data_IF_636557715597
#
_entry.id   IF_636557715597
#
_cell.length_a   1.000
_cell.length_b   1.000
_cell.length_c   1.000
_cell.angle_alpha   90.00
_cell.angle_beta   90.00
_cell.angle_gamma   90.00
#
_symmetry.space_group_name_H-M   'P 1'
#
loop_
_entity.id
_entity.type
_entity.pdbx_description
1 polymer ?
#
# COMPACT_ATOMS: atom_id res chain seq x y z
N UNK A 1 31.87 -5.89 3.68
CA UNK A 1 30.85 -5.58 3.39
C UNK A 1 29.86 -4.62 3.02
N UNK A 2 29.09 -5.44 1.61
CA UNK A 2 28.57 -4.15 0.38
C UNK A 2 28.03 -3.07 1.59
N UNK A 3 27.52 -2.36 0.77
CA UNK A 3 27.00 -0.70 1.72
C UNK A 3 25.23 -1.49 1.71
N UNK A 4 24.52 -2.08 0.36
CA UNK A 4 23.24 -2.15 0.25
C UNK A 4 23.12 -3.81 2.03
N UNK A 5 24.14 -4.51 1.47
CA UNK A 5 23.11 -6.02 2.36
C UNK A 5 23.68 -5.26 4.25
N UNK A 6 24.54 -4.09 4.64
CA UNK A 6 24.27 -3.90 5.48
C UNK A 6 22.54 -2.70 5.90
N UNK A 7 22.24 -2.34 5.12
CA UNK A 7 21.14 -1.49 5.24
C UNK A 7 19.88 -2.66 5.04
N UNK A 8 19.62 -3.53 4.36
CA UNK A 8 19.12 -4.64 4.24
C UNK A 8 18.42 -4.96 5.86
N UNK A 9 20.12 -5.59 6.37
CA UNK A 9 20.16 -5.97 7.97
C UNK A 9 19.59 -5.56 8.69
N UNK A 10 19.51 -3.83 8.44
CA UNK A 10 18.88 -3.09 9.43
C UNK A 10 17.73 -3.65 9.44
N UNK A 11 16.99 -3.62 8.07
CA UNK A 11 15.69 -3.38 8.20
C UNK A 11 15.04 -4.72 8.14
N UNK A 12 15.42 -5.77 7.95
CA UNK A 12 15.36 -7.33 9.20
C UNK A 12 15.72 -7.06 9.94
N UNK A 13 16.33 -7.05 10.81
CA UNK A 13 16.25 -6.36 12.50
C UNK A 13 15.07 -6.19 13.07
N UNK A 14 14.99 -4.62 12.57
CA UNK A 14 13.57 -3.85 13.33
C UNK A 14 12.36 -4.52 12.85
N UNK A 15 12.16 -5.70 11.24
CA UNK A 15 10.93 -5.95 11.27
C UNK A 15 10.77 -7.59 11.87
N UNK A 16 12.42 -8.11 12.37
CA UNK A 16 12.13 -9.57 13.02
C UNK A 16 11.75 -9.05 14.48
N UNK A 17 12.63 -7.84 15.27
CA UNK A 17 11.94 -7.17 16.58
C UNK A 17 10.19 -6.82 16.71
N UNK A 18 9.67 -6.24 15.48
CA UNK A 18 8.71 -5.83 15.37
C UNK A 18 7.39 -7.23 15.47
N UNK A 19 8.08 -8.64 15.48
CA UNK A 19 7.29 -9.76 15.00
C UNK A 19 6.80 -9.81 17.05
N UNK A 20 7.84 -9.54 17.49
CA UNK A 20 7.58 -9.99 19.48
C UNK A 20 7.35 -8.52 20.40
N UNK A 21 7.50 -6.97 19.58
CA UNK A 21 7.92 -6.01 20.09
C UNK A 21 6.92 -4.88 19.71
N UNK A 22 6.44 -3.59 20.34
CA UNK A 22 5.91 -2.94 20.27
C UNK A 22 7.11 -1.92 19.89
N UNK A 23 6.80 -0.73 18.50
CA UNK A 23 7.80 0.05 18.13
C UNK A 23 8.31 0.78 19.36
N UNK A 24 7.39 1.41 20.01
CA UNK A 24 7.59 2.37 21.19
C UNK A 24 9.26 1.35 22.48
N UNK A 25 9.17 -0.08 22.27
CA UNK A 25 9.52 -0.69 23.29
C UNK A 25 10.82 -0.87 22.38
N UNK A 26 10.95 -0.91 21.10
CA UNK A 26 11.98 -1.11 20.36
C UNK A 26 13.05 0.05 20.47
N UNK A 27 15.06 -0.14 21.08
CA UNK A 27 15.57 1.28 20.64
C UNK A 27 16.63 0.82 19.54
N UNK A 28 17.15 1.76 19.01
CA UNK A 28 17.89 1.76 18.13
C UNK A 28 19.04 0.81 18.35
N UNK A 29 20.01 0.57 19.51
CA UNK A 29 20.59 -0.29 20.15
C UNK A 29 20.45 -1.51 20.00
N UNK A 30 19.19 -1.84 20.10
CA UNK A 30 18.43 -3.40 20.10
C UNK A 30 18.52 -3.76 18.46
N UNK A 31 18.21 -2.56 17.75
CA UNK A 31 18.45 -3.27 16.18
C UNK A 31 19.51 -3.39 15.49
N UNK A 32 20.75 -2.20 16.07
CA UNK A 32 21.96 -2.59 15.49
C UNK A 32 22.49 -4.12 16.20
N UNK A 33 22.27 -4.80 17.80
CA UNK A 33 22.26 -5.68 18.07
C UNK A 33 21.84 -6.63 17.79
N UNK A 34 20.57 -6.86 16.75
CA UNK A 34 20.05 -7.53 16.27
C UNK A 34 20.59 -7.96 14.63
N UNK A 35 20.94 -6.66 14.05
CA UNK A 35 21.30 -6.49 13.19
C UNK A 35 23.15 -6.76 12.75
N UNK A 36 23.75 -7.81 14.28
CA UNK A 36 25.03 -7.55 14.41
C UNK A 36 25.80 -6.80 13.75
N UNK A 37 25.82 -5.58 14.03
CA UNK A 37 26.11 -4.15 13.86
C UNK A 37 26.50 -3.38 14.60
N UNK A 38 27.61 -2.70 14.34
CA UNK A 38 28.08 -1.40 15.15
C UNK A 38 27.07 -0.18 15.30
N UNK A 39 26.53 0.21 16.05
CA UNK A 39 24.93 1.08 16.58
C UNK A 39 25.49 2.63 15.73
N UNK A 40 27.34 2.69 15.97
CA UNK A 40 27.20 4.19 14.56
C UNK A 40 27.05 4.03 13.36
N UNK A 41 27.25 2.57 13.14
CA UNK A 41 27.15 2.13 11.45
C UNK A 41 25.43 1.81 10.89
N UNK A 42 24.20 2.14 12.15
CA UNK A 42 23.06 2.62 11.82
C UNK A 42 23.02 3.76 11.44
N UNK A 43 23.83 5.19 12.19
CA UNK A 43 23.04 6.57 12.03
C UNK A 43 23.93 6.82 10.81
N UNK A 44 24.86 5.99 10.30
CA UNK A 44 25.14 6.40 8.68
C UNK A 44 24.14 5.98 7.87
N UNK A 45 23.56 5.14 7.74
CA UNK A 45 22.16 4.88 6.90
C UNK A 45 21.14 5.58 7.05
N UNK A 46 21.01 6.05 8.30
CA UNK A 46 19.55 5.94 9.11
C UNK A 46 19.68 6.92 9.82
N UNK A 47 18.77 8.37 9.92
CA UNK A 47 18.57 10.03 10.81
C UNK A 47 18.07 9.31 12.31
N UNK A 48 16.85 8.42 12.38
CA UNK A 48 16.55 7.98 13.27
C UNK A 48 15.59 6.57 13.08
N UNK A 49 15.35 6.39 14.26
CA UNK A 49 14.12 5.13 14.37
C UNK A 49 13.32 4.79 13.41
N UNK A 50 12.56 6.30 13.06
CA UNK A 50 11.33 6.42 12.04
C UNK A 50 11.97 6.25 10.74
N UNK A 51 13.19 6.44 10.51
CA UNK A 51 13.55 6.86 8.98
C UNK A 51 13.90 5.28 9.06
N UNK A 52 14.24 4.56 9.55
CA UNK A 52 14.32 2.71 9.63
C UNK A 52 13.13 2.43 9.31
N UNK A 53 11.94 2.49 10.26
CA UNK A 53 10.83 1.98 9.79
C UNK A 53 10.03 2.87 8.17
N UNK A 54 10.25 4.03 8.03
CA UNK A 54 10.38 4.35 6.89
C UNK A 54 10.25 3.51 5.72
N UNK A 55 11.56 2.88 5.69
CA UNK A 55 12.44 2.50 4.82
C UNK A 55 12.01 0.87 4.86
N UNK A 56 11.88 0.34 5.65
CA UNK A 56 11.07 -0.67 6.10
C UNK A 56 9.17 -0.96 4.92
N UNK A 57 8.69 0.07 5.54
CA UNK A 57 7.26 0.35 4.88
C UNK A 57 7.94 0.15 3.31
N UNK A 58 8.39 1.27 3.33
CA UNK A 58 8.62 1.41 1.55
C UNK A 58 9.22 0.10 0.63
N UNK A 59 9.91 -0.97 1.47
CA UNK A 59 10.89 -2.13 1.08
C UNK A 59 9.25 -3.04 0.99
N UNK A 60 8.60 -3.18 1.91
CA UNK A 60 7.51 -4.03 1.82
C UNK A 60 6.33 -3.87 0.83
N UNK A 61 6.31 -2.77 0.07
CA UNK A 61 5.45 -2.40 -0.69
C UNK A 61 6.17 -1.98 -1.80
N UNK A 62 7.75 -2.56 -2.47
CA UNK A 62 8.32 -1.93 -3.25
C UNK A 62 7.81 -2.93 -4.57
N UNK A 63 7.58 -4.15 -3.84
CA UNK A 63 7.12 -5.54 -5.11
C UNK A 63 5.88 -5.08 -5.68
N UNK A 64 5.05 -4.65 -5.25
CA UNK A 64 3.91 -4.22 -5.65
C UNK A 64 3.58 -3.03 -6.10
N UNK A 65 4.16 -2.29 -5.98
CA UNK A 65 4.52 -0.53 -6.78
C UNK A 65 5.17 -0.81 -7.80
N UNK A 66 6.53 -2.14 -7.96
CA UNK A 66 6.59 -2.67 -9.17
C UNK A 66 6.07 -3.07 -10.03
N UNK A 67 5.72 -3.77 -9.66
CA UNK A 67 4.37 -4.82 -10.62
C UNK A 67 3.34 -3.57 -11.22
N UNK A 68 3.05 -2.10 -10.48
CA UNK A 68 2.19 -1.80 -10.81
C UNK A 68 2.86 -0.70 -12.05
N UNK A 69 3.50 -0.26 -12.00
CA UNK A 69 4.43 0.58 -12.74
C UNK A 69 4.74 -0.44 -14.33
N UNK A 70 4.94 -1.85 -13.90
CA UNK A 70 5.17 -2.48 -14.96
C UNK A 70 4.10 -2.84 -15.64
N UNK A 71 2.44 -3.25 -15.00
CA UNK A 71 1.06 -3.30 -15.72
C UNK A 71 0.89 -2.23 -16.60
N UNK A 72 1.48 -0.74 -15.84
CA UNK A 72 1.06 0.43 -16.54
C UNK A 72 1.21 0.84 -17.99
N UNK A 73 3.17 -0.27 -18.00
CA UNK A 73 3.25 -0.32 -19.83
C UNK A 73 2.92 -1.12 -20.55
N UNK A 74 2.12 -2.21 -19.82
CA UNK A 74 1.72 -3.29 -20.33
C UNK A 74 0.14 -2.89 -21.44
N UNK A 75 0.26 -1.82 -22.65
CA UNK A 75 -0.74 -1.26 -23.09
C UNK A 75 -1.63 -2.51 -24.14
N UNK A 76 -1.21 -3.59 -24.55
CA UNK A 76 -2.23 -5.00 -24.69
C UNK A 76 -3.31 -5.02 -23.76
N UNK A 77 -2.74 -5.07 -22.57
CA UNK A 77 -3.98 -6.02 -21.72
C UNK A 77 -4.42 -4.48 -21.23
N UNK A 78 -5.97 -4.74 -20.96
CA UNK A 78 -6.98 -3.60 -21.27
C UNK A 78 -6.75 -2.85 -19.46
N UNK A 79 -7.31 -1.59 -19.82
CA UNK A 79 -7.18 -0.51 -18.70
C UNK A 79 -7.47 -1.59 -17.20
N UNK A 80 -8.85 -1.70 -16.74
CA UNK A 80 -9.69 -2.38 -15.98
C UNK A 80 -8.78 -3.59 -15.66
N UNK A 81 -8.23 -4.35 -16.54
CA UNK A 81 -7.25 -5.66 -16.06
C UNK A 81 -6.03 -5.19 -15.52
N UNK A 82 -5.70 -4.32 -15.55
CA UNK A 82 -4.56 -3.77 -14.77
C UNK A 82 -4.62 -2.54 -13.90
N UNK A 83 -6.27 -2.49 -13.95
CA UNK A 83 -6.01 -1.64 -12.44
C UNK A 83 -6.39 -2.82 -11.22
N UNK A 84 -7.56 -3.98 -11.93
CA UNK A 84 -7.78 -4.67 -11.28
C UNK A 84 -6.38 -6.06 -10.94
N UNK A 85 -5.40 -6.11 -11.55
CA UNK A 85 -4.11 -6.75 -11.28
C UNK A 85 -3.12 -6.18 -10.08
N UNK A 86 -3.09 -4.74 -9.73
CA UNK A 86 -2.88 -4.10 -9.28
C UNK A 86 -3.48 -4.13 -7.85
N UNK A 87 -4.72 -3.78 -7.83
CA UNK A 87 -5.20 -3.86 -6.60
C UNK A 87 -5.14 -5.01 -5.42
N UNK A 88 -5.32 -6.30 -6.78
CA UNK A 88 -5.17 -8.04 -5.96
C UNK A 88 -3.35 -7.93 -5.69
N UNK A 89 -2.30 -6.69 -6.20
CA UNK A 89 -0.97 -7.48 -5.93
C UNK A 89 -0.79 -6.20 -4.54
N UNK A 90 -1.97 -5.39 -4.46
CA UNK A 90 -1.37 -4.26 -3.21
C UNK A 90 -2.14 -5.34 -1.91
N UNK A 91 -3.28 -6.15 -2.25
CA UNK A 91 -3.94 -6.73 -0.91
C UNK A 91 -3.24 -7.84 -0.99
N UNK A 92 -2.35 -8.83 -1.61
CA UNK A 92 -1.89 -10.12 -1.04
C UNK A 92 -0.65 -9.37 -0.69
N UNK A 93 0.17 -7.89 -0.69
CA UNK A 93 1.37 -7.34 0.11
C UNK A 93 0.81 -7.13 1.64
N UNK A 94 -0.30 -6.66 1.61
CA UNK A 94 -0.97 -6.27 2.92
C UNK A 94 -1.56 -7.11 3.78
N UNK A 95 -1.84 -7.89 2.79
CA UNK A 95 -2.23 -9.38 4.28
C UNK A 95 -1.21 -9.96 4.50
N UNK A 96 -0.14 -10.17 3.73
CA UNK A 96 1.37 -10.91 4.25
C UNK A 96 2.06 -9.94 5.20
N UNK A 97 1.68 -8.62 5.33
CA UNK A 97 2.75 -7.88 6.41
C UNK A 97 2.15 -7.40 7.72
N UNK A 98 0.21 -7.83 7.53
CA UNK A 98 -0.43 -8.19 8.77
C UNK A 98 -0.24 -9.15 9.78
N UNK A 99 0.00 -10.52 8.24
CA UNK A 99 0.50 -11.77 9.49
C UNK A 99 1.87 -11.64 9.82
N UNK A 100 2.70 -10.50 9.53
CA UNK A 100 3.90 -10.31 10.46
C UNK A 100 4.06 -9.83 11.89
N UNK A 101 2.63 -9.09 12.02
CA UNK A 101 2.37 -8.23 13.24
C UNK A 101 1.71 -8.88 14.59
N UNK A 102 1.82 -9.12 15.62
CA UNK A 102 1.97 -10.33 16.35
C UNK A 102 0.09 -9.11 17.33
N UNK A 103 -0.62 -10.79 17.22
CA UNK A 103 -2.06 -10.38 17.29
C UNK A 103 -2.20 -9.85 18.67
N UNK A 104 -1.50 -10.23 19.54
CA UNK A 104 -1.88 -9.75 20.92
C UNK A 104 -1.15 -7.97 21.34
N UNK A 105 -0.67 -7.63 20.29
CA UNK A 105 -0.31 -5.85 20.83
C UNK A 105 -2.00 -5.08 21.22
N UNK A 106 -1.82 -4.74 22.50
CA UNK A 106 -2.94 -3.32 22.59
C UNK A 106 -2.20 -2.23 22.39
N UNK A 107 -1.53 -2.12 21.68
CA UNK A 107 -1.00 -0.95 21.33
C UNK A 107 -1.78 -0.15 20.15
N UNK A 108 -3.31 -0.26 20.15
CA UNK A 108 -3.62 0.39 19.03
C UNK A 108 -3.26 1.82 18.28
N UNK A 109 -2.74 2.87 19.16
CA UNK A 109 -2.04 4.10 18.41
C UNK A 109 -1.28 3.57 17.55
N UNK A 110 -0.43 2.75 18.05
CA UNK A 110 1.25 3.01 17.44
C UNK A 110 0.59 1.86 15.65
N UNK A 111 -0.18 1.33 15.94
CA UNK A 111 -0.26 0.58 14.81
C UNK A 111 -1.15 1.45 13.64
N UNK A 112 -1.79 2.17 14.28
CA UNK A 112 -2.92 3.57 13.10
C UNK A 112 -1.90 3.91 12.64
N UNK A 113 -1.07 4.45 13.31
CA UNK A 113 0.15 5.58 13.26
C UNK A 113 1.35 4.76 11.36
N UNK A 114 1.51 3.37 12.07
CA UNK A 114 2.42 2.49 11.37
C UNK A 114 1.64 2.23 9.47
N UNK A 115 0.48 1.99 9.89
CA UNK A 115 -0.95 2.07 8.95
C UNK A 115 -1.21 3.10 8.11
N UNK A 116 -1.14 4.66 8.51
CA UNK A 116 -1.34 5.70 8.18
C UNK A 116 -0.51 5.86 7.17
N UNK A 117 1.52 5.52 7.71
CA UNK A 117 2.52 5.84 6.67
C UNK A 117 1.93 4.69 5.25
N UNK A 118 1.96 2.97 5.99
CA UNK A 118 1.48 2.38 4.15
C UNK A 118 0.74 2.99 3.60
N UNK A 119 -0.62 3.59 4.23
CA UNK A 119 -1.64 3.81 3.41
C UNK A 119 -0.99 4.94 2.84
N UNK A 120 -0.96 5.81 3.40
CA UNK A 120 0.24 7.33 2.44
C UNK A 120 1.24 6.90 1.79
N UNK A 121 2.04 6.05 1.45
CA UNK A 121 2.71 5.81 0.96
C UNK A 121 2.23 4.94 -0.83
N UNK A 122 1.70 4.34 -0.25
CA UNK A 122 0.59 3.57 -1.36
C UNK A 122 -0.11 4.91 -1.91
N UNK A 123 -0.96 5.37 -1.63
CA UNK A 123 -1.66 6.85 -2.13
C UNK A 123 -0.63 7.48 -3.36
N UNK A 124 0.13 7.75 -2.35
CA UNK A 124 1.63 8.67 -3.01
C UNK A 124 2.53 7.58 -4.20
N UNK A 125 2.35 6.50 -4.26
CA UNK A 125 3.20 5.72 -5.35
C UNK A 125 1.89 5.72 -6.30
N UNK A 126 1.11 5.04 -6.01
CA UNK A 126 -0.10 4.64 -6.89
C UNK A 126 -0.59 5.45 -7.47
N UNK A 127 -0.76 6.81 -7.03
CA UNK A 127 -1.53 7.62 -7.80
C UNK A 127 -1.23 7.83 -9.22
N UNK A 128 0.02 8.45 -9.57
CA UNK A 128 0.37 8.90 -10.97
C UNK A 128 0.19 7.18 -12.15
N UNK A 129 0.30 6.18 -11.30
CA UNK A 129 0.20 4.94 -11.99
C UNK A 129 -0.89 4.74 -12.44
N UNK A 130 -1.60 4.83 -11.60
CA UNK A 130 -3.24 5.07 -11.80
C UNK A 130 -4.03 6.01 -12.62
N UNK A 131 -3.51 6.97 -12.63
CA UNK A 131 -3.71 8.22 -13.47
C UNK A 131 -3.49 7.86 -15.17
N UNK A 132 -2.30 7.13 -15.07
CA UNK A 132 -1.59 6.99 -16.52
C UNK A 132 -2.47 6.08 -17.29
N UNK A 133 -2.25 4.80 -16.19
CA UNK A 133 -3.84 3.81 -17.11
C UNK A 133 -4.90 4.16 -17.31
N UNK A 134 -5.30 5.02 -16.03
CA UNK A 134 -7.07 5.95 -17.27
C UNK A 134 -6.48 6.66 -18.21
N UNK A 135 -6.06 7.42 -18.29
CA UNK A 135 -5.14 8.02 -19.11
C UNK A 135 -5.12 7.48 -20.84
N UNK A 136 -4.35 6.19 -20.37
CA UNK A 136 -4.71 5.44 -21.94
C UNK A 136 -6.18 5.27 -22.30
N UNK A 137 -7.04 4.98 -21.31
CA UNK A 137 -8.26 4.17 -21.22
C UNK A 137 -9.05 5.17 -22.12
N UNK A 138 -8.51 6.25 -21.59
CA UNK A 138 -9.20 7.94 -22.33
C UNK A 138 -8.98 7.52 -23.34
N UNK A 139 -7.55 7.78 -23.80
CA UNK A 139 -7.28 7.66 -25.39
C UNK A 139 -7.74 6.69 -26.02
N UNK A 140 -8.01 5.33 -25.53
CA UNK A 140 -8.78 4.19 -26.15
C UNK A 140 -10.30 4.36 -26.58
N UNK A 141 -11.15 5.39 -25.67
CA UNK A 141 -12.69 5.52 -25.50
C UNK A 141 -12.86 4.95 -24.94
N UNK A 142 -12.30 4.04 -24.05
CA UNK A 142 -13.18 2.98 -22.81
C UNK A 142 -13.46 3.63 -21.49
N UNK A 143 -12.82 4.95 -21.26
CA UNK A 143 -13.16 5.66 -20.06
C UNK A 143 -12.92 7.23 -20.26
N UNK A 144 -14.10 7.73 -20.16
CA UNK A 144 -14.56 9.05 -20.27
C UNK A 144 -14.23 9.75 -18.56
N UNK A 145 -13.13 10.63 -18.25
CA UNK A 145 -12.71 11.40 -17.42
C UNK A 145 -11.89 12.66 -17.79
N UNK A 146 -12.27 13.87 -17.41
CA UNK A 146 -11.87 15.26 -17.51
C UNK A 146 -10.52 15.09 -16.15
N UNK A 147 -10.41 14.55 -15.06
CA UNK A 147 -9.01 14.62 -14.42
C UNK A 147 -8.59 12.99 -14.11
N UNK A 148 -8.31 12.55 -14.41
CA UNK A 148 -7.54 11.04 -14.09
C UNK A 148 -6.77 11.31 -12.86
N UNK A 149 -6.10 12.23 -12.40
CA UNK A 149 -5.28 11.88 -11.44
C UNK A 149 -5.67 12.19 -9.99
N UNK A 150 -6.94 12.80 -10.28
CA UNK A 150 -8.08 13.21 -9.05
C UNK A 150 -8.81 12.04 -8.89
N UNK A 151 -9.40 11.72 -10.23
CA UNK A 151 -10.10 10.19 -10.22
C UNK A 151 -9.20 8.45 -9.60
N UNK A 152 -8.18 8.70 -9.74
CA UNK A 152 -6.90 7.92 -9.15
C UNK A 152 -6.90 7.92 -7.95
N UNK A 153 -6.95 9.35 -7.51
CA UNK A 153 -6.56 9.30 -5.81
C UNK A 153 -8.02 9.24 -5.00
N UNK A 154 -9.32 9.34 -5.68
CA UNK A 154 -10.89 9.42 -4.79
C UNK A 154 -10.72 7.68 -4.84
N UNK A 155 -10.14 7.04 -6.11
CA UNK A 155 -10.30 5.48 -5.82
C UNK A 155 -9.64 4.97 -4.98
N UNK A 156 -7.93 5.14 -4.53
CA UNK A 156 -7.26 4.92 -3.67
C UNK A 156 -7.45 5.50 -2.48
N UNK A 157 -8.33 6.68 -1.78
CA UNK A 157 -8.48 6.66 -0.86
C UNK A 157 -9.26 6.09 -0.24
N UNK A 158 -10.60 5.89 -0.92
CA UNK A 158 -11.92 4.87 -0.57
C UNK A 158 -11.18 3.56 -0.31
N UNK A 159 -10.71 3.20 -1.28
CA UNK A 159 -10.21 1.79 -0.95
C UNK A 159 -8.97 1.23 -0.15
N UNK A 160 -8.15 2.25 0.04
CA UNK A 160 -7.59 1.92 1.24
C UNK A 160 -7.78 2.30 3.01
N UNK A 161 -8.95 2.97 2.56
CA UNK A 161 -9.62 3.18 4.22
C UNK A 161 -10.48 2.43 4.51
N UNK A 162 -11.89 2.27 3.65
CA UNK A 162 -12.82 0.56 3.11
C UNK A 162 -11.81 -0.73 4.09
N UNK A 163 -10.74 -0.76 3.29
CA UNK A 163 -10.04 -2.17 2.92
C UNK A 163 -9.55 -2.16 4.34
N UNK A 164 -8.87 -1.51 4.74
CA UNK A 164 -8.06 -1.39 5.55
C UNK A 164 -8.79 -1.83 7.00
N UNK A 165 -10.26 -1.08 7.37
CA UNK A 165 -10.86 -1.10 8.50
C UNK A 165 -10.39 -0.63 9.87
N UNK A 166 -9.42 -0.18 10.07
CA UNK A 166 -8.96 0.54 11.32
C UNK A 166 -8.86 2.08 11.71
N UNK A 167 -9.34 2.44 10.31
CA UNK A 167 -9.59 4.09 10.59
C UNK A 167 -11.15 4.43 10.79
N UNK A 168 -11.81 3.75 10.27
CA UNK A 168 -13.43 3.80 10.05
C UNK A 168 -13.93 2.20 10.37
N UNK A 169 -13.79 1.55 11.39
CA UNK A 169 -14.11 0.08 11.94
C UNK A 169 -15.70 0.19 11.19
N UNK A 170 -16.13 -0.82 10.27
CA UNK A 170 -17.24 -1.25 9.43
C UNK A 170 -17.05 -2.83 9.54
N UNK A 171 -18.55 -3.16 9.30
CA UNK A 171 -19.22 -4.33 8.78
C UNK A 171 -18.78 -5.08 7.44
N UNK A 172 -18.71 -5.89 7.80
CA UNK A 172 -18.68 -6.49 6.03
C UNK A 172 -19.67 -6.33 4.85
N UNK A 173 -21.00 -6.10 5.79
CA UNK A 173 -21.91 -5.58 4.49
C UNK A 173 -22.12 -4.07 4.44
N UNK A 174 -21.45 -3.12 5.21
CA UNK A 174 -20.98 -1.86 5.43
C UNK A 174 -19.42 -1.49 4.28
N UNK A 175 -18.97 -2.30 4.23
CA UNK A 175 -17.87 -2.32 3.33
C UNK A 175 -17.68 -2.43 1.81
N UNK A 176 -18.94 -3.51 2.02
CA UNK A 176 -19.70 -3.74 0.48
C UNK A 176 -20.58 -2.91 0.12
N UNK A 177 -21.41 -2.65 0.93
CA UNK A 177 -22.22 -1.45 0.26
C UNK A 177 -21.39 -0.18 -0.02
N UNK A 178 -20.51 -0.15 0.66
CA UNK A 178 -19.55 1.42 0.02
C UNK A 178 -18.83 1.17 -1.39
N UNK A 179 -18.33 0.21 -1.07
CA UNK A 179 -17.60 -0.20 -2.71
C UNK A 179 -18.53 -0.55 -3.48
N UNK A 180 -19.80 -0.75 -3.47
CA UNK A 180 -20.69 -1.11 -4.56
C UNK A 180 -20.90 0.47 -4.74
N UNK A 181 -21.54 1.19 -3.95
CA UNK A 181 -21.94 2.45 -4.23
C UNK A 181 -20.62 3.81 -4.94
N UNK A 182 -19.43 3.53 -4.62
CA UNK A 182 -18.22 3.63 -5.34
C UNK A 182 -18.63 3.88 -6.63
N UNK A 183 -18.53 2.43 -6.99
CA UNK A 183 -18.59 1.07 -8.21
C UNK A 183 -19.67 1.97 -9.45
N UNK A 184 -20.98 2.13 -8.88
CA UNK A 184 -22.01 2.65 -9.19
C UNK A 184 -21.70 4.15 -10.04
N UNK A 185 -20.60 4.75 -8.74
CA UNK A 185 -20.83 6.12 -9.37
C UNK A 185 -19.56 6.16 -10.27
N UNK A 186 -18.68 5.71 -9.77
CA UNK A 186 -18.04 5.52 -11.22
C UNK A 186 -18.01 5.35 -12.51
N UNK A 187 -18.67 4.58 -12.66
CA UNK A 187 -19.71 3.52 -13.75
C UNK A 187 -19.97 4.87 -14.68
N UNK A 188 -20.72 5.43 -13.65
CA UNK A 188 -21.88 6.63 -14.82
C UNK A 188 -21.05 7.85 -15.02
N UNK A 189 -20.20 8.27 -13.77
CA UNK A 189 -19.36 9.33 -14.19
C UNK A 189 -18.11 9.26 -14.96
N UNK A 190 -18.07 7.79 -15.18
CA UNK A 190 -17.07 7.82 -16.42
C UNK A 190 -17.98 7.16 -17.49
N UNK A 191 -19.28 7.25 -17.86
CA UNK A 191 -20.14 6.70 -18.83
C UNK A 191 -19.46 5.26 -19.08
N UNK A 192 -18.92 4.64 -18.29
CA UNK A 192 -18.78 3.09 -18.29
C UNK A 192 -20.14 1.98 -18.35
N UNK A 193 -19.85 1.37 -18.99
CA UNK A 193 -21.18 0.18 -18.95
C UNK A 193 -21.04 -0.17 -17.63
N UNK A 194 -22.56 -0.84 -17.12
CA UNK A 194 -22.58 -1.34 -15.63
C UNK A 194 -22.29 -2.86 -15.59
N UNK A 195 -21.53 -2.90 -14.66
CA UNK A 195 -20.86 -4.11 -14.16
C UNK A 195 -19.13 -3.98 -14.30
N UNK A 196 -18.34 -3.02 -15.77
CA UNK A 196 -17.18 -3.00 -15.49
C UNK A 196 -16.37 -2.99 -14.99
N UNK A 197 -16.37 -2.36 -13.67
CA UNK A 197 -16.15 -2.37 -12.52
C UNK A 197 -15.67 -3.18 -11.38
N UNK A 198 -16.68 -4.14 -11.77
CA UNK A 198 -16.64 -4.84 -10.10
C UNK A 198 -15.81 -5.83 -10.27
N UNK A 199 -14.69 -5.38 -10.63
CA UNK A 199 -13.40 -6.36 -10.43
C UNK A 199 -12.68 -5.47 -8.69
N UNK A 200 -13.35 -4.09 -8.64
CA UNK A 200 -13.21 -3.61 -7.48
C UNK A 200 -13.95 -3.84 -6.43
N UNK A 201 -14.77 -5.01 -6.22
CA UNK A 201 -15.78 -6.03 -5.45
C UNK A 201 -15.11 -6.91 -5.43
N UNK A 202 -14.12 -7.37 -5.91
CA UNK A 202 -13.29 -8.90 -5.79
C UNK A 202 -12.34 -8.64 -5.01
N UNK A 203 -12.06 -7.23 -4.64
CA UNK A 203 -11.31 -6.88 -3.47
C UNK A 203 -11.54 -6.96 -2.19
N UNK A 204 -12.80 -7.31 -1.80
CA UNK A 204 -13.19 -7.38 -0.56
C UNK A 204 -13.47 -8.75 -0.34
#
# INVERSE_FOLDING_TARGET
>A
MPKQLKYDKILDALQKLLETKELSNISVSEIAQTAEIGKGSIYYYFSSKDAILEALVERNYEAPITTARHLAEQREISPFTRMALIFQACRNSSAAFLKTQPSNTKAAPERAFLHQKYMNHLIVSLKPVLASIIEQGIAQDLILCADPVSLAEIVLIVLTVKMDNTLVPSTADEIEQTISALVSLLEKGTENPAGSLNFLMAQL
#
